data_IF_022891764916
#
_entry.id   IF_022891764916
#
_cell.length_a   1.000
_cell.length_b   1.000
_cell.length_c   1.000
_cell.angle_alpha   90.00
_cell.angle_beta   90.00
_cell.angle_gamma   90.00
#
_symmetry.space_group_name_H-M   'P 1'
#
loop_
_entity.id
_entity.type
_entity.pdbx_description
1 polymer ?
#
# COMPACT_ATOMS: atom_id res chain seq x y z
N UNK A 1 8.72 -5.46 -1.31
CA UNK A 1 9.25 -6.45 -2.60
C UNK A 1 10.50 -6.98 -1.74
N UNK A 2 10.47 -6.76 -0.74
CA UNK A 2 12.09 -7.19 -0.43
C UNK A 2 13.40 -6.86 -0.73
N UNK A 3 13.59 -6.05 -1.23
CA UNK A 3 15.16 -5.76 -1.70
C UNK A 3 16.41 -5.70 -1.07
N UNK A 4 17.21 -6.01 -0.89
CA UNK A 4 18.55 -5.51 0.02
C UNK A 4 18.78 -4.16 -0.34
N UNK A 5 19.06 -3.57 0.85
CA UNK A 5 19.71 -2.30 0.61
C UNK A 5 21.32 -1.97 1.69
N UNK A 6 21.72 -1.33 1.03
CA UNK A 6 23.25 -0.99 2.08
C UNK A 6 23.22 0.56 2.86
N UNK A 7 23.30 0.80 3.88
CA UNK A 7 23.30 1.58 4.60
C UNK A 7 25.10 2.23 4.66
N UNK A 8 25.61 3.23 4.31
CA UNK A 8 26.91 4.03 4.40
C UNK A 8 27.28 5.73 4.70
N UNK A 9 28.15 6.12 5.33
CA UNK A 9 27.88 7.28 5.73
C UNK A 9 28.89 8.24 4.29
N UNK A 10 29.56 7.43 3.20
CA UNK A 10 29.93 8.02 1.80
C UNK A 10 30.45 6.53 1.08
N UNK A 11 30.59 7.07 -0.16
CA UNK A 11 30.56 6.08 -1.36
C UNK A 11 32.03 5.40 -1.08
N UNK A 12 33.21 5.87 0.01
CA UNK A 12 34.19 5.19 0.12
C UNK A 12 34.41 3.96 1.16
N UNK A 13 33.01 4.08 1.90
CA UNK A 13 32.83 2.97 3.11
C UNK A 13 31.71 1.49 2.20
N UNK A 14 31.67 1.55 1.30
CA UNK A 14 30.46 0.88 0.75
C UNK A 14 30.78 -0.71 1.04
N UNK A 15 31.95 -1.28 0.62
CA UNK A 15 32.86 -1.99 0.97
C UNK A 15 33.21 -2.32 2.11
N UNK A 16 32.82 -2.03 3.28
CA UNK A 16 33.01 -1.66 5.03
C UNK A 16 31.58 -2.29 5.58
N UNK A 17 31.18 -2.37 4.61
CA UNK A 17 29.19 -2.66 5.27
C UNK A 17 29.23 -4.06 6.22
N UNK A 18 28.50 -3.84 6.93
CA UNK A 18 28.53 -5.09 7.59
C UNK A 18 27.28 -5.53 7.71
N UNK A 19 27.09 -7.07 7.48
CA UNK A 19 25.79 -7.79 7.39
C UNK A 19 24.96 -7.49 8.54
N UNK A 20 23.23 -7.07 8.33
CA UNK A 20 22.54 -6.64 9.78
C UNK A 20 22.42 -8.28 10.73
N UNK A 21 22.53 -9.61 10.32
CA UNK A 21 22.61 -10.24 10.96
C UNK A 21 24.09 -10.44 12.06
N UNK A 22 24.73 -9.84 11.68
CA UNK A 22 25.99 -9.84 12.32
C UNK A 22 26.06 -8.94 13.23
N UNK A 23 24.91 -7.44 12.82
CA UNK A 23 25.15 -6.42 13.81
C UNK A 23 24.28 -6.88 14.74
N UNK A 24 22.86 -7.48 14.54
CA UNK A 24 21.77 -8.20 15.55
C UNK A 24 23.12 -8.18 17.03
N UNK A 25 24.05 -9.57 16.29
CA UNK A 25 24.11 -10.32 16.88
C UNK A 25 25.40 -9.79 17.65
N UNK A 26 26.23 -9.39 17.35
CA UNK A 26 26.99 -8.21 17.95
C UNK A 26 26.49 -7.28 18.95
N UNK A 27 25.37 -6.45 18.90
CA UNK A 27 25.16 -5.74 19.82
C UNK A 27 23.77 -6.34 20.93
N UNK A 28 23.75 -8.11 20.89
CA UNK A 28 22.46 -8.57 21.74
C UNK A 28 21.64 -8.48 21.58
N UNK A 29 20.74 -7.41 20.67
CA UNK A 29 19.78 -7.15 20.43
C UNK A 29 18.50 -8.38 20.44
N UNK A 30 17.90 -8.35 21.02
CA UNK A 30 16.88 -9.36 21.37
C UNK A 30 15.66 -9.04 20.99
N UNK A 31 15.25 -8.52 19.63
CA UNK A 31 14.21 -8.28 18.65
C UNK A 31 12.83 -7.55 19.35
N UNK A 32 13.30 -6.48 20.50
CA UNK A 32 12.68 -5.71 21.12
C UNK A 32 13.23 -4.67 21.40
N UNK A 33 12.84 -3.11 21.10
CA UNK A 33 13.88 -2.07 21.94
C UNK A 33 14.29 -1.56 20.82
N UNK A 34 15.59 -0.66 20.90
CA UNK A 34 16.60 0.02 20.37
C UNK A 34 17.40 -0.30 19.90
N UNK A 35 17.91 -0.97 18.80
CA UNK A 35 19.12 -1.76 18.42
C UNK A 35 20.36 -0.49 18.39
N UNK A 36 21.17 -0.69 19.05
CA UNK A 36 22.75 0.22 19.13
C UNK A 36 23.54 -0.36 19.03
N UNK A 37 24.44 0.16 17.29
CA UNK A 37 25.43 -0.37 17.03
C UNK A 37 26.53 0.95 17.11
N UNK A 38 27.50 0.80 17.70
CA UNK A 38 28.85 1.89 17.53
C UNK A 38 28.67 2.14 18.85
N UNK A 39 29.47 3.68 19.40
CA UNK A 39 29.87 4.15 20.49
C UNK A 39 28.54 4.83 20.76
N UNK A 40 28.13 5.31 22.39
CA UNK A 40 27.15 6.47 22.05
C UNK A 40 27.13 7.59 22.18
N UNK A 41 26.96 8.78 21.93
CA UNK A 41 27.61 9.84 22.66
C UNK A 41 28.65 10.64 21.89
N UNK A 42 28.90 9.95 20.78
CA UNK A 42 28.95 10.60 19.83
C UNK A 42 28.82 11.77 19.01
N UNK A 43 29.38 12.84 18.48
CA UNK A 43 29.00 13.66 17.59
C UNK A 43 28.53 13.37 16.25
N UNK A 44 28.45 12.19 16.03
CA UNK A 44 27.86 11.53 14.81
C UNK A 44 27.15 10.54 14.70
N UNK A 45 25.97 10.47 15.98
CA UNK A 45 24.80 9.41 15.90
C UNK A 45 23.87 9.52 15.14
N UNK A 46 23.21 9.06 14.20
CA UNK A 46 22.65 8.65 13.16
C UNK A 46 21.50 7.66 13.69
N UNK A 47 19.85 8.11 14.08
CA UNK A 47 19.00 7.74 14.37
C UNK A 47 18.37 6.84 13.55
N UNK A 48 17.98 5.69 13.01
CA UNK A 48 16.94 5.11 11.89
C UNK A 48 16.14 4.35 12.77
N UNK A 49 14.40 4.77 12.27
CA UNK A 49 13.49 3.96 12.16
C UNK A 49 13.10 3.34 11.12
N UNK A 50 13.34 1.81 11.11
CA UNK A 50 12.81 0.90 10.20
C UNK A 50 11.47 0.06 10.20
N UNK A 51 10.39 -0.03 9.49
CA UNK A 51 9.57 -0.39 9.28
C UNK A 51 8.99 -1.23 8.32
N UNK A 52 8.53 -3.04 8.99
CA UNK A 52 7.97 -3.50 7.56
C UNK A 52 6.83 -3.34 7.34
N UNK A 53 6.14 -3.42 6.35
CA UNK A 53 4.54 -3.58 6.09
C UNK A 53 4.60 -5.09 5.26
N UNK A 54 3.48 -5.58 5.90
CA UNK A 54 3.24 -6.66 4.73
C UNK A 54 1.35 -6.69 4.67
N UNK A 55 1.81 -6.80 3.07
CA UNK A 55 0.28 -7.18 2.59
C UNK A 55 -0.33 -8.35 2.57
N UNK A 56 -1.20 -8.55 2.41
CA UNK A 56 -1.83 -9.96 2.44
C UNK A 56 -1.35 -10.39 1.53
N UNK A 57 -1.30 -11.72 0.90
CA UNK A 57 -0.84 -12.12 -0.15
C UNK A 57 -1.71 -12.56 -1.86
N UNK A 58 -3.22 -11.78 -1.78
CA UNK A 58 -3.55 -11.79 -2.45
C UNK A 58 -4.20 -10.00 -2.63
N UNK A 59 -3.69 -9.12 -1.93
CA UNK A 59 -3.61 -7.64 -1.84
C UNK A 59 -3.15 -7.01 -3.19
N UNK A 60 -3.15 -7.94 -4.66
CA UNK A 60 -2.93 -7.42 -5.89
C UNK A 60 -3.16 -5.89 -5.99
N UNK A 61 -3.31 -5.20 -5.29
CA UNK A 61 -3.75 -3.89 -5.64
C UNK A 61 -3.29 -2.95 -6.86
N UNK A 62 -3.30 -2.65 -8.03
CA UNK A 62 -2.90 -2.07 -9.13
C UNK A 62 -1.64 -0.86 -8.69
N UNK A 63 -2.57 -0.15 -8.12
CA UNK A 63 -1.04 1.08 -6.79
C UNK A 63 -0.21 0.36 -6.74
N UNK A 64 -0.15 -0.85 -5.47
CA UNK A 64 1.00 -1.00 -4.84
C UNK A 64 1.65 -1.76 -5.72
N UNK A 65 1.35 -2.81 -7.17
CA UNK A 65 2.16 -3.18 -8.06
C UNK A 65 2.84 -2.20 -9.27
N UNK A 66 1.91 -0.83 -9.60
CA UNK A 66 2.84 0.42 -9.99
C UNK A 66 3.96 0.80 -9.27
N UNK A 67 3.87 0.66 -8.49
CA UNK A 67 5.26 1.41 -7.45
C UNK A 67 6.67 0.93 -7.48
N UNK A 68 7.30 1.96 -7.71
CA UNK A 68 8.70 0.73 -7.61
C UNK A 68 9.29 0.90 -6.73
N UNK A 69 10.38 -0.20 -6.68
CA UNK A 69 11.35 -0.57 -6.12
C UNK A 69 11.84 -0.31 -4.82
N UNK A 70 11.46 1.14 -4.74
CA UNK A 70 12.20 2.36 -3.86
C UNK A 70 11.77 3.59 -3.57
N UNK A 71 11.04 4.07 -2.90
CA UNK A 71 10.37 5.44 -2.60
C UNK A 71 11.26 6.18 -1.91
N UNK A 72 12.43 7.58 -2.37
CA UNK A 72 12.97 8.77 -2.21
C UNK A 72 12.36 9.87 -1.78
N UNK A 73 12.13 10.36 -0.76
CA UNK A 73 11.74 11.31 -0.58
C UNK A 73 12.51 12.42 0.01
N UNK A 74 12.55 13.59 -0.61
CA UNK A 74 13.83 13.99 0.23
C UNK A 74 13.38 15.74 0.61
N UNK A 75 12.17 15.92 0.00
CA UNK A 75 11.76 17.07 0.69
C UNK A 75 10.51 17.17 0.96
N UNK A 76 9.67 17.10 1.59
CA UNK A 76 8.03 17.01 2.36
C UNK A 76 7.73 18.38 2.28
N UNK A 77 8.43 19.38 1.83
CA UNK A 77 8.22 21.02 2.15
C UNK A 77 7.93 21.09 3.87
N UNK A 78 8.09 22.59 4.23
CA UNK A 78 8.60 23.03 5.66
C UNK A 78 7.62 21.97 7.04
N UNK A 79 6.37 22.13 6.48
CA UNK A 79 4.97 21.72 7.32
C UNK A 79 5.03 20.59 7.40
N UNK A 80 5.10 19.64 6.78
CA UNK A 80 5.06 18.19 6.37
C UNK A 80 6.30 17.59 6.71
N UNK A 81 7.56 18.13 6.40
CA UNK A 81 8.52 17.95 6.82
C UNK A 81 9.16 17.41 8.51
N UNK A 82 8.49 18.34 9.23
CA UNK A 82 8.62 18.84 10.53
C UNK A 82 7.57 17.81 11.61
N UNK A 83 6.78 18.07 10.37
CA UNK A 83 5.33 16.39 10.95
C UNK A 83 6.32 15.45 10.93
N UNK A 84 6.86 14.95 9.45
CA UNK A 84 7.03 13.41 9.67
C UNK A 84 8.31 13.20 10.32
N UNK A 85 9.08 14.09 11.05
CA UNK A 85 10.19 13.77 11.39
C UNK A 85 9.98 13.46 13.32
N UNK A 86 8.76 14.27 13.53
CA UNK A 86 8.18 14.41 15.13
C UNK A 86 7.30 12.63 14.87
N UNK A 87 6.59 12.43 14.04
CA UNK A 87 5.66 11.41 14.17
C UNK A 87 7.31 10.05 13.62
N UNK A 88 7.97 10.21 13.49
CA UNK A 88 9.17 8.96 13.09
C UNK A 88 10.14 9.06 14.85
N UNK A 89 10.44 10.13 15.24
CA UNK A 89 10.59 10.60 16.82
C UNK A 89 9.35 9.59 17.58
N UNK A 90 8.24 10.03 17.60
CA UNK A 90 7.23 8.89 18.52
C UNK A 90 7.65 8.00 18.26
N UNK A 91 7.27 7.04 16.78
CA UNK A 91 7.67 5.58 16.63
C UNK A 91 8.75 5.21 17.57
N UNK A 92 9.51 5.95 16.99
CA UNK A 92 11.57 5.11 17.87
C UNK A 92 10.94 5.16 19.25
N UNK A 93 9.91 6.08 19.89
CA UNK A 93 10.15 6.12 21.56
C UNK A 93 9.27 5.04 21.62
N UNK A 94 8.31 5.01 21.52
CA UNK A 94 6.97 3.97 21.95
C UNK A 94 7.46 2.31 21.17
N UNK A 95 8.17 2.16 20.03
CA UNK A 95 9.05 1.02 19.94
C UNK A 95 9.88 0.81 20.88
N UNK A 96 10.94 1.54 21.71
CA UNK A 96 11.78 1.53 22.18
C UNK A 96 11.29 1.29 23.49
N UNK A 97 10.43 1.75 24.26
CA UNK A 97 10.12 1.62 25.39
C UNK A 97 9.10 0.92 26.07
N UNK A 98 8.31 -0.43 24.92
CA UNK A 98 7.75 -1.51 25.27
C UNK A 98 6.42 -0.80 26.15
N UNK A 99 6.02 0.27 26.13
CA UNK A 99 5.06 0.58 27.06
C UNK A 99 3.47 -0.03 26.60
N UNK A 100 2.51 0.09 27.71
CA UNK A 100 1.26 -0.42 27.35
C UNK A 100 0.36 0.52 26.25
N UNK A 101 0.36 -0.64 25.08
CA UNK A 101 -0.23 -0.01 23.92
C UNK A 101 1.11 0.98 22.91
N UNK A 102 1.72 0.58 23.02
CA UNK A 102 3.24 1.14 22.22
C UNK A 102 3.03 0.86 20.88
N UNK A 103 3.29 -0.67 20.66
CA UNK A 103 3.07 -1.17 19.51
C UNK A 103 2.01 -0.94 18.88
N UNK A 104 0.74 -0.93 19.00
CA UNK A 104 -0.75 -0.01 18.42
C UNK A 104 -0.50 1.23 18.06
N UNK A 105 0.36 1.98 18.71
CA UNK A 105 0.71 3.46 18.64
C UNK A 105 1.53 3.56 17.23
N UNK A 106 2.72 2.85 17.39
CA UNK A 106 3.53 2.54 16.57
C UNK A 106 2.93 2.01 15.18
N UNK A 107 2.51 0.78 15.21
CA UNK A 107 1.59 0.66 14.10
C UNK A 107 0.42 1.41 13.49
N UNK A 108 0.29 2.03 14.21
CA UNK A 108 -0.90 3.34 13.42
C UNK A 108 -0.21 4.03 12.76
N UNK A 109 0.55 4.93 13.72
CA UNK A 109 1.58 6.05 13.30
C UNK A 109 2.57 5.52 12.11
N UNK A 110 2.93 5.05 11.88
CA UNK A 110 3.52 3.68 10.81
C UNK A 110 2.71 3.95 9.45
N UNK A 111 1.51 3.10 9.68
CA UNK A 111 0.51 3.34 8.28
C UNK A 111 0.16 4.82 8.16
N UNK A 112 0.07 5.59 8.92
CA UNK A 112 -0.12 7.45 8.81
C UNK A 112 0.56 7.67 7.75
N UNK A 113 2.26 7.48 8.19
CA UNK A 113 3.76 7.59 7.54
C UNK A 113 3.35 7.33 5.91
N UNK A 114 3.32 6.26 6.24
CA UNK A 114 3.09 5.29 5.06
C UNK A 114 2.10 5.80 3.89
N UNK A 115 1.33 6.31 4.54
CA UNK A 115 0.05 6.87 3.41
C UNK A 115 0.56 8.42 3.03
N UNK A 116 1.12 9.09 4.35
CA UNK A 116 1.79 10.06 3.46
C UNK A 116 3.02 10.18 2.60
N UNK A 117 3.66 9.24 2.68
CA UNK A 117 4.77 9.00 1.83
C UNK A 117 4.25 8.88 0.53
N UNK A 118 3.62 7.90 0.64
CA UNK A 118 2.43 7.54 -0.99
C UNK A 118 2.04 8.60 -1.42
N UNK A 119 1.75 9.36 -0.95
CA UNK A 119 0.63 11.04 -1.36
C UNK A 119 1.70 11.74 -1.76
N UNK A 120 2.96 12.28 -1.27
CA UNK A 120 3.59 13.42 -1.67
C UNK A 120 4.31 12.35 -2.64
N UNK A 121 4.85 11.18 -2.75
CA UNK A 121 5.19 10.63 -4.47
C UNK A 121 4.20 10.70 -5.46
N UNK A 122 3.50 10.35 -4.90
CA UNK A 122 1.82 10.70 -6.21
C UNK A 122 2.15 12.02 -6.19
N UNK A 123 2.31 13.26 -5.75
CA UNK A 123 1.67 14.46 -5.96
C UNK A 123 3.44 14.67 -6.76
N UNK A 124 4.40 14.24 -6.63
CA UNK A 124 5.56 15.42 -6.56
C UNK A 124 6.17 14.10 -8.37
N UNK A 125 6.34 13.00 -7.95
CA UNK A 125 6.88 11.93 -9.35
C UNK A 125 5.88 11.16 -9.98
N UNK A 126 4.85 11.15 -9.06
CA UNK A 126 3.24 9.69 -9.94
C UNK A 126 3.52 10.52 -10.78
N UNK A 127 3.23 12.02 -11.09
CA UNK A 127 2.71 12.64 -12.53
C UNK A 127 3.16 11.60 -14.12
N UNK A 128 4.76 10.98 -14.14
CA UNK A 128 5.02 10.64 -15.32
C UNK A 128 5.05 9.07 -15.34
N UNK A 129 4.09 8.40 -14.36
CA UNK A 129 4.29 6.74 -14.37
C UNK A 129 2.43 6.50 -14.65
N UNK A 130 2.07 6.04 -15.52
CA UNK A 130 0.82 5.92 -15.87
C UNK A 130 0.01 5.62 -14.69
N UNK A 131 -0.45 4.32 -14.76
CA UNK A 131 -1.25 4.14 -13.32
C UNK A 131 -1.23 4.97 -12.31
N UNK A 132 0.06 5.49 -11.63
CA UNK A 132 0.14 6.49 -10.56
C UNK A 132 -0.36 8.00 -10.80
N UNK A 133 -0.45 8.22 -12.02
CA UNK A 133 -0.40 9.31 -12.94
C UNK A 133 -2.01 9.22 -13.04
N UNK A 134 -3.06 8.07 -12.81
CA UNK A 134 -3.79 7.95 -12.80
C UNK A 134 -4.74 8.23 -11.49
N UNK A 135 -3.99 8.18 -10.57
CA UNK A 135 -4.75 8.07 -9.06
C UNK A 135 -4.57 9.74 -8.38
N UNK A 136 -3.35 10.10 -8.98
CA UNK A 136 -3.03 11.45 -9.09
C UNK A 136 -4.51 12.62 -9.88
N UNK A 137 -4.66 12.10 -10.82
CA UNK A 137 -5.58 13.07 -11.90
C UNK A 137 -6.92 13.24 -11.21
N UNK A 138 -7.70 14.58 -11.00
CA UNK A 138 -8.48 15.42 -10.26
C UNK A 138 -9.46 14.65 -10.37
N UNK A 139 -9.42 14.24 -12.29
CA UNK A 139 -11.28 13.57 -12.49
C UNK A 139 -11.53 12.08 -12.75
N UNK A 140 -10.07 11.22 -12.68
CA UNK A 140 -9.95 10.04 -12.11
C UNK A 140 -10.35 9.50 -10.57
N UNK A 141 -9.61 10.44 -9.60
CA UNK A 141 -9.44 10.08 -8.41
C UNK A 141 -10.66 10.59 -8.15
N UNK A 142 -12.16 10.92 -8.56
CA UNK A 142 -13.74 11.36 -8.32
C UNK A 142 -14.11 10.05 -8.48
N UNK A 143 -14.12 9.50 -9.76
CA UNK A 143 -14.33 7.76 -9.62
C UNK A 143 -13.70 6.97 -9.21
N UNK A 144 -12.21 6.37 -9.31
CA UNK A 144 -12.25 5.61 -8.12
C UNK A 144 -12.42 5.72 -6.51
N UNK A 145 -12.38 7.26 -5.75
CA UNK A 145 -13.47 7.67 -4.76
C UNK A 145 -14.68 6.46 -4.66
N UNK A 146 -15.27 7.03 -5.60
CA UNK A 146 -16.82 6.84 -5.58
C UNK A 146 -16.97 5.06 -5.53
N UNK A 147 -16.42 4.10 -6.95
CA UNK A 147 -16.26 3.08 -7.02
C UNK A 147 -15.27 2.39 -5.14
N UNK A 148 -14.67 3.28 -5.04
CA UNK A 148 -14.15 2.61 -3.63
C UNK A 148 -15.21 2.77 -2.03
N UNK A 149 -15.76 3.41 -2.26
CA UNK A 149 -16.57 4.01 -1.37
C UNK A 149 -18.19 2.93 -1.51
N UNK A 150 -18.49 2.61 -2.58
CA UNK A 150 -19.33 1.86 -3.20
C UNK A 150 -19.41 0.60 -4.14
N UNK A 151 -18.25 -0.31 -3.99
CA UNK A 151 -18.11 -1.44 -5.20
C UNK A 151 -19.36 -2.36 -5.65
N UNK A 152 -20.00 -2.62 -4.55
CA UNK A 152 -21.58 -2.81 -5.21
C UNK A 152 -22.53 -2.68 -6.06
N UNK A 153 -22.45 -1.34 -5.78
CA UNK A 153 -23.54 -0.32 -6.99
C UNK A 153 -22.72 -0.88 -8.51
N UNK A 154 -23.98 -1.02 -9.23
CA UNK A 154 -24.30 -1.06 -10.65
C UNK A 154 -23.89 0.04 -11.21
N UNK A 155 -22.31 0.30 -11.29
CA UNK A 155 -20.92 1.01 -12.42
C UNK A 155 -21.61 0.46 -13.69
N UNK A 156 -21.74 1.53 -14.47
CA UNK A 156 -21.89 1.94 -15.94
C UNK A 156 -20.71 2.62 -16.45
N UNK A 157 -20.13 2.46 -17.33
CA UNK A 157 -19.14 3.70 -18.43
C UNK A 157 -19.81 5.01 -18.35
N UNK A 158 -21.60 5.47 -18.63
CA UNK A 158 -22.05 6.75 -18.50
C UNK A 158 -22.33 7.05 -17.38
N UNK A 159 -22.49 5.98 -15.85
CA UNK A 159 -22.68 6.72 -14.84
C UNK A 159 -20.96 7.31 -14.23
N UNK A 160 -19.85 6.21 -14.14
CA UNK A 160 -18.73 6.62 -14.13
C UNK A 160 -18.27 7.96 -14.89
N UNK A 161 -18.69 8.54 -16.05
CA UNK A 161 -18.02 9.46 -17.11
C UNK A 161 -18.96 10.87 -16.45
N UNK A 162 -20.08 10.33 -15.90
CA UNK A 162 -20.51 11.82 -15.00
C UNK A 162 -20.58 12.27 -13.94
N UNK A 163 -19.36 10.90 -12.79
CA UNK A 163 -18.73 10.83 -11.69
C UNK A 163 -17.44 12.02 -12.03
N UNK A 164 -17.00 11.77 -13.10
CA UNK A 164 -15.60 12.44 -13.72
C UNK A 164 -15.77 13.74 -13.98
N UNK A 165 -16.72 14.24 -14.61
CA UNK A 165 -17.18 15.14 -14.85
C UNK A 165 -16.63 15.23 -16.85
N UNK A 166 -16.37 14.21 -17.39
CA UNK A 166 -16.19 14.23 -18.80
C UNK A 166 -16.60 13.58 -19.57
N UNK A 167 -17.09 13.77 -20.87
CA UNK A 167 -17.66 12.55 -21.33
C UNK A 167 -17.92 11.81 -21.70
N UNK A 168 -18.48 10.27 -22.21
CA UNK A 168 -18.10 9.33 -22.38
C UNK A 168 -16.84 8.82 -22.73
N UNK A 169 -16.34 9.19 -24.17
CA UNK A 169 -15.32 9.06 -24.68
C UNK A 169 -14.33 9.33 -24.18
N UNK A 170 -14.80 10.88 -23.71
CA UNK A 170 -13.13 11.45 -23.36
C UNK A 170 -12.31 10.41 -21.58
N UNK A 171 -13.32 10.11 -20.88
CA UNK A 171 -13.34 9.34 -19.92
C UNK A 171 -12.77 8.10 -19.98
N UNK A 172 -13.62 7.18 -20.92
CA UNK A 172 -12.74 5.97 -21.16
C UNK A 172 -11.48 6.01 -21.98
N UNK A 173 -10.89 7.26 -22.87
CA UNK A 173 -9.72 6.94 -23.51
C UNK A 173 -8.73 7.09 -22.37
N UNK A 174 -9.20 8.74 -21.86
CA UNK A 174 -8.39 8.90 -20.43
C UNK A 174 -8.09 8.05 -19.14
N UNK A 175 -8.82 7.06 -19.01
CA UNK A 175 -8.69 6.01 -17.98
C UNK A 175 -7.78 4.99 -18.40
N UNK A 176 -8.19 4.42 -19.69
CA UNK A 176 -7.34 4.19 -20.01
C UNK A 176 -5.67 4.31 -20.21
N UNK A 177 -5.81 5.27 -21.18
CA UNK A 177 -4.56 5.76 -20.67
C UNK A 177 -3.59 6.17 -19.93
N UNK A 178 -4.23 6.38 -18.35
CA UNK A 178 -3.59 6.76 -17.44
C UNK A 178 -3.44 5.23 -16.30
N UNK A 179 -4.85 4.76 -16.74
CA UNK A 179 -4.88 3.47 -15.42
C UNK A 179 -4.21 1.66 -16.20
N UNK A 180 -4.29 2.38 -17.83
CA UNK A 180 -3.24 0.84 -18.54
C UNK A 180 -4.37 -0.13 -18.27
N UNK A 181 -5.89 -0.31 -17.62
CA UNK A 181 -7.22 -0.70 -17.83
C UNK A 181 -8.15 -0.20 -18.05
N UNK A 182 -9.51 -1.12 -18.91
CA UNK A 182 -10.58 -0.34 -18.90
C UNK A 182 -11.28 0.21 -17.78
N UNK A 183 -12.10 0.98 -17.86
CA UNK A 183 -13.25 1.14 -16.12
C UNK A 183 -13.88 0.56 -15.69
N UNK A 184 -14.60 -0.55 -16.49
CA UNK A 184 -14.90 -1.87 -16.03
C UNK A 184 -13.65 -3.48 -15.51
N UNK A 185 -12.76 -2.98 -16.65
CA UNK A 185 -11.83 -4.06 -15.88
C UNK A 185 -11.39 -3.39 -14.54
N UNK A 186 -11.09 -2.41 -14.21
CA UNK A 186 -10.48 -1.88 -13.18
C UNK A 186 -11.67 -2.13 -11.75
N UNK A 187 -12.89 -1.91 -11.81
CA UNK A 187 -14.32 -2.14 -10.93
C UNK A 187 -14.26 -3.98 -10.94
N UNK A 188 -13.86 -4.33 -12.16
CA UNK A 188 -13.89 -5.83 -11.05
C UNK A 188 -12.63 -6.64 -10.81
N UNK A 189 -11.92 -6.00 -11.19
CA UNK A 189 -10.50 -6.41 -10.20
C UNK A 189 -10.63 -6.17 -8.56
N UNK A 190 -10.84 -4.58 -8.39
CA UNK A 190 -11.60 -4.35 -7.29
C UNK A 190 -12.28 -5.12 -6.58
N UNK A 191 -13.69 -5.43 -7.08
CA UNK A 191 -14.25 -6.40 -6.80
C UNK A 191 -13.89 -7.56 -6.08
N UNK A 192 -12.93 -8.57 -7.06
CA UNK A 192 -12.24 -9.47 -6.72
C UNK A 192 -11.24 -9.61 -5.54
N UNK A 193 -10.61 -8.41 -5.35
CA UNK A 193 -9.72 -8.14 -4.42
C UNK A 193 -10.72 -8.09 -2.73
N UNK A 194 -12.01 -7.29 -2.76
CA UNK A 194 -12.38 -7.04 -1.58
C UNK A 194 -13.66 -9.01 -1.74
N UNK A 195 -13.50 -9.25 -2.15
CA UNK A 195 -14.13 -10.77 -2.27
C UNK A 195 -13.12 -11.29 -1.74
N UNK A 196 -11.74 -11.78 -2.05
CA UNK A 196 -10.89 -12.45 -1.42
C UNK A 196 -10.56 -12.16 -0.43
N UNK A 197 -10.50 -11.09 0.10
CA UNK A 197 -10.59 -10.66 1.44
C UNK A 197 -11.38 -11.08 2.29
N UNK A 198 -12.66 -10.70 1.91
CA UNK A 198 -13.67 -11.61 2.12
C UNK A 198 -13.73 -12.70 2.58
N UNK A 199 -13.91 -13.96 1.87
CA UNK A 199 -13.56 -15.07 1.87
C UNK A 199 -12.38 -15.71 2.91
N UNK A 200 -11.26 -14.98 3.27
CA UNK A 200 -9.82 -15.11 3.78
C UNK A 200 -10.43 -14.64 5.25
N UNK A 201 -11.17 -13.72 5.32
CA UNK A 201 -11.15 -13.20 7.03
C UNK A 201 -12.51 -13.66 7.46
N UNK A 202 -13.69 -14.02 6.78
CA UNK A 202 -14.78 -14.43 7.01
C UNK A 202 -15.50 -15.59 6.84
N UNK A 203 -16.32 -16.08 7.77
CA UNK A 203 -17.31 -17.18 7.59
C UNK A 203 -18.66 -17.41 6.79
N UNK A 204 -18.35 -15.82 6.19
CA UNK A 204 -19.84 -15.61 5.07
C UNK A 204 -19.80 -16.66 3.76
N UNK A 205 -21.75 -16.69 3.65
CA UNK A 205 -21.42 -17.91 2.69
C UNK A 205 -21.16 -16.92 1.43
N UNK A 206 -20.75 -17.69 0.16
CA UNK A 206 -20.32 -17.46 -1.03
C UNK A 206 -21.63 -16.57 -1.63
N UNK A 207 -22.17 -16.89 -1.30
CA UNK A 207 -23.84 -16.22 -2.19
C UNK A 207 -23.17 -14.75 -1.60
N UNK A 208 -23.47 -14.50 -0.08
CA UNK A 208 -22.95 -13.11 0.49
C UNK A 208 -21.93 -12.41 0.04
N UNK A 209 -20.82 -13.18 0.14
CA UNK A 209 -19.78 -12.00 -0.51
C UNK A 209 -19.83 -11.63 -2.28
N UNK A 210 -20.59 -12.54 -3.04
CA UNK A 210 -21.25 -12.16 -4.49
C UNK A 210 -21.65 -11.23 -4.13
N UNK A 211 -22.91 -10.56 -3.47
CA UNK A 211 -24.14 -9.77 -3.68
C UNK A 211 -22.94 -8.72 -2.96
N UNK A 212 -21.77 -8.87 -1.78
CA UNK A 212 -21.26 -7.64 -1.68
C UNK A 212 -20.37 -7.61 -2.59
N UNK A 213 -20.13 -7.78 -3.55
CA UNK A 213 -18.91 -7.77 -4.55
C UNK A 213 -19.69 -6.78 -5.58
N UNK A 214 -21.44 -7.08 -5.74
CA UNK A 214 -22.06 -6.45 -6.81
C UNK A 214 -22.36 -7.30 -7.87
N UNK A 215 -22.63 -8.58 -7.43
CA UNK A 215 -23.26 -10.18 -8.42
C UNK A 215 -24.52 -10.05 -7.65
N UNK A 216 -25.75 -10.36 -8.62
CA UNK A 216 -26.69 -10.88 -9.15
C UNK A 216 -26.69 -12.64 -8.39
N UNK A 217 -25.71 -12.90 -8.77
CA UNK A 217 -26.08 -14.37 -9.04
C UNK A 217 -24.30 -15.30 -8.39
N UNK A 218 -24.12 -16.09 -7.49
CA UNK A 218 -22.92 -17.22 -7.13
C UNK A 218 -22.30 -17.41 -8.37
N UNK A 219 -23.08 -17.94 -9.42
CA UNK A 219 -22.74 -18.54 -10.62
C UNK A 219 -21.68 -17.61 -10.95
N UNK A 220 -22.30 -16.51 -11.49
CA UNK A 220 -21.25 -15.38 -12.39
C UNK A 220 -20.43 -15.12 -10.97
N UNK A 221 -20.55 -14.79 -10.11
CA UNK A 221 -19.54 -14.63 -9.12
C UNK A 221 -18.37 -15.66 -9.48
N UNK A 222 -18.56 -17.00 -9.00
CA UNK A 222 -17.61 -17.82 -9.07
C UNK A 222 -17.00 -18.10 -10.31
N UNK A 223 -17.75 -17.91 -11.32
CA UNK A 223 -16.57 -17.68 -12.98
C UNK A 223 -15.96 -16.67 -12.87
N UNK A 224 -16.14 -15.18 -12.79
CA UNK A 224 -15.51 -13.97 -12.60
C UNK A 224 -13.92 -14.63 -11.37
N UNK A 225 -14.45 -14.82 -10.43
CA UNK A 225 -13.58 -15.05 -9.43
C UNK A 225 -12.68 -16.04 -9.81
N UNK A 226 -13.02 -17.38 -10.22
CA UNK A 226 -11.50 -18.26 -10.70
C UNK A 226 -10.99 -17.98 -12.08
N UNK A 227 -11.54 -16.90 -12.75
CA UNK A 227 -11.03 -16.19 -14.00
C UNK A 227 -9.84 -15.96 -13.22
N UNK A 228 -10.17 -14.44 -12.31
CA UNK A 228 -9.52 -13.96 -12.14
C UNK A 228 -8.01 -14.52 -10.38
N UNK A 229 -8.30 -15.53 -9.93
CA UNK A 229 -7.65 -16.07 -9.05
C UNK A 229 -7.34 -17.42 -9.52
N UNK A 230 -7.32 -18.06 -10.66
CA UNK A 230 -7.14 -19.36 -10.83
C UNK A 230 -8.11 -20.29 -9.97
N UNK A 231 -8.64 -20.12 -9.30
CA UNK A 231 -9.02 -21.46 -8.34
C UNK A 231 -10.70 -20.70 -7.69
N UNK A 232 -11.71 -21.32 -7.53
CA UNK A 232 -13.37 -21.20 -7.04
C UNK A 232 -13.07 -20.73 -5.70
N UNK A 233 -14.38 -20.07 -5.44
CA UNK A 233 -14.06 -19.15 -3.93
C UNK A 233 -14.01 -20.23 -2.96
N UNK A 234 -14.77 -21.14 -3.22
CA UNK A 234 -14.71 -22.32 -1.81
C UNK A 234 -13.82 -22.72 -1.89
N UNK A 235 -12.75 -23.03 -2.66
CA UNK A 235 -11.71 -23.79 -3.04
C UNK A 235 -10.56 -22.50 -2.30
N UNK A 236 -10.53 -21.42 -2.89
CA UNK A 236 -9.70 -20.69 -2.43
C UNK A 236 -9.54 -20.25 -0.81
N UNK A 237 -10.89 -20.08 -0.47
CA UNK A 237 -11.10 -20.08 0.89
C UNK A 237 -10.99 -21.43 1.99
N UNK A 238 -10.27 -22.36 1.46
CA UNK A 238 -9.93 -23.47 2.42
C UNK A 238 -8.56 -23.44 2.01
N UNK A 239 -7.83 -22.44 1.03
CA UNK A 239 -6.54 -22.89 1.02
C UNK A 239 -6.03 -21.54 1.66
N UNK A 240 -6.34 -20.16 1.96
CA UNK A 240 -6.14 -19.12 2.81
C UNK A 240 -5.71 -19.35 3.94
#
# INVERSE_FOLDING_TARGET
RGATHTLFCDLTTENQAVMLDKVIEDSGYSGSGTLIYGELGTDHETQLVCGHFSFAKNAGHVLIDALPSHIHIRNYGEAAGQWMENTLRVIGTEAGRGGMGGDLIALKMSEIIFAQALRVYLNDEGADMPVLSGFADPNLSRVLTAVHKDPSYPWTLDNLAKVSGLSRTSFATRFVKRMTLTPMGYITSWRMQIASQQLTNTDDPIIKVAEDAGYKSEAAFSRVFKKYHSEAPATFRRLA
#
